data_IF_592985658349
#
_entry.id   IF_592985658349
#
_cell.length_a   1.000
_cell.length_b   1.000
_cell.length_c   1.000
_cell.angle_alpha   90.00
_cell.angle_beta   90.00
_cell.angle_gamma   90.00
#
_symmetry.space_group_name_H-M   'P 1'
#
loop_
_entity.id
_entity.type
_entity.pdbx_description
1 polymer ?
#
# COMPACT_ATOMS: atom_id res chain seq x y z
N UNK A 1 8.24 -30.05 6.40
CA UNK A 1 7.07 -30.64 6.95
C UNK A 1 6.87 -30.29 8.06
N UNK A 2 5.46 -29.21 8.00
CA UNK A 2 5.18 -27.92 9.13
C UNK A 2 4.17 -28.56 9.79
N UNK A 3 4.62 -29.01 11.46
CA UNK A 3 3.62 -29.52 11.97
C UNK A 3 3.20 -28.14 12.40
N UNK A 4 1.74 -28.66 13.01
CA UNK A 4 0.88 -27.25 13.17
C UNK A 4 1.23 -26.90 14.87
N UNK A 5 -0.22 -26.06 15.13
CA UNK A 5 0.73 -25.67 16.89
C UNK A 5 0.70 -26.54 17.52
N UNK A 6 2.02 -26.49 18.35
CA UNK A 6 2.33 -28.11 19.23
C UNK A 6 1.67 -27.79 20.47
N UNK A 7 1.46 -28.97 21.30
CA UNK A 7 1.02 -28.28 22.83
C UNK A 7 2.33 -27.36 23.28
N UNK A 8 1.94 -26.39 24.28
CA UNK A 8 2.70 -25.33 24.61
C UNK A 8 3.35 -24.52 24.03
N UNK A 9 2.86 -24.36 22.43
CA UNK A 9 3.79 -23.14 21.64
C UNK A 9 3.45 -21.76 22.46
N UNK A 10 4.02 -20.87 22.34
CA UNK A 10 3.72 -19.63 22.76
C UNK A 10 2.96 -18.81 21.74
N UNK A 11 1.89 -17.51 22.20
CA UNK A 11 1.29 -17.30 21.03
C UNK A 11 2.38 -16.76 20.17
N UNK A 12 1.80 -16.40 18.53
CA UNK A 12 2.92 -15.67 17.46
C UNK A 12 2.58 -15.73 16.48
N UNK A 13 2.87 -15.30 15.26
CA UNK A 13 2.34 -15.01 14.25
C UNK A 13 3.53 -15.62 13.26
N UNK A 14 3.21 -16.25 12.39
CA UNK A 14 3.88 -17.13 11.63
C UNK A 14 5.48 -16.44 10.64
N UNK A 15 6.29 -16.68 11.33
CA UNK A 15 7.82 -15.84 10.09
C UNK A 15 7.79 -15.08 10.54
N UNK A 16 7.31 -14.11 11.73
CA UNK A 16 7.77 -12.72 12.50
C UNK A 16 8.52 -13.73 13.50
N UNK A 17 9.88 -13.93 13.55
CA UNK A 17 10.68 -14.41 14.37
C UNK A 17 11.52 -13.01 14.90
N UNK A 18 11.41 -12.07 14.53
CA UNK A 18 12.45 -10.72 15.37
C UNK A 18 11.30 -9.96 14.77
N UNK A 19 11.38 -8.73 16.12
CA UNK A 19 9.85 -7.90 16.10
C UNK A 19 9.94 -6.73 16.97
N UNK A 20 9.45 -5.54 16.69
CA UNK A 20 9.56 -4.49 17.46
C UNK A 20 8.38 -4.66 18.36
N UNK A 21 7.27 -5.52 18.06
CA UNK A 21 5.88 -6.13 18.69
C UNK A 21 6.51 -7.25 19.36
N UNK A 22 5.72 -7.42 20.55
CA UNK A 22 5.69 -8.97 21.29
C UNK A 22 4.63 -9.81 21.01
N UNK A 23 4.59 -10.44 20.49
CA UNK A 23 3.09 -11.43 20.30
C UNK A 23 3.13 -12.52 20.83
N UNK A 24 3.68 -12.62 22.38
CA UNK A 24 3.12 -13.15 23.36
C UNK A 24 2.25 -12.24 24.44
N UNK A 25 2.58 -10.99 23.93
CA UNK A 25 1.19 -10.07 24.88
C UNK A 25 0.12 -9.61 24.25
N UNK A 26 -0.92 -9.04 25.17
CA UNK A 26 -2.07 -8.80 24.38
C UNK A 26 -2.04 -7.51 23.58
N UNK A 27 -1.16 -7.04 23.43
CA UNK A 27 -0.88 -5.24 22.73
C UNK A 27 -0.86 -5.33 21.48
N UNK A 28 0.11 -6.49 21.46
CA UNK A 28 0.25 -7.04 19.98
C UNK A 28 -0.94 -7.25 19.01
N UNK A 29 -1.88 -7.72 19.27
CA UNK A 29 -3.15 -8.58 19.00
C UNK A 29 -4.21 -7.84 18.89
N UNK A 30 -4.10 -6.17 19.17
CA UNK A 30 -4.85 -5.18 19.31
C UNK A 30 -5.24 -4.77 18.41
N UNK A 31 -6.29 -3.93 17.35
CA UNK A 31 -6.65 -3.97 15.88
C UNK A 31 -5.54 -3.26 15.18
N UNK A 32 -4.76 -2.07 16.09
CA UNK A 32 -3.49 -1.24 15.33
C UNK A 32 -2.45 -1.80 15.03
N UNK A 33 -2.10 -2.89 15.94
CA UNK A 33 -1.01 -3.77 15.53
C UNK A 33 -1.25 -4.82 14.95
N UNK A 34 -2.37 -5.79 15.12
CA UNK A 34 -2.72 -7.25 14.05
C UNK A 34 -3.00 -6.76 12.50
N UNK A 35 -3.76 -5.44 12.22
CA UNK A 35 -4.08 -5.20 10.97
C UNK A 35 -2.79 -5.20 9.33
N UNK A 36 -1.81 -4.94 10.77
CA UNK A 36 -0.47 -4.79 9.83
C UNK A 36 0.26 -5.49 10.00
N UNK A 37 0.13 -6.38 11.37
CA UNK A 37 1.09 -7.53 11.20
C UNK A 37 0.93 -9.20 10.66
N UNK A 38 -0.38 -8.83 10.85
CA UNK A 38 -0.73 -10.51 10.22
C UNK A 38 -1.00 -10.47 8.61
N UNK A 39 -0.80 -9.44 8.44
CA UNK A 39 -0.50 -9.07 6.70
C UNK A 39 1.19 -9.42 6.37
N UNK A 40 2.16 -9.23 6.85
CA UNK A 40 3.22 -9.57 7.31
C UNK A 40 3.48 -10.97 6.76
N UNK A 41 3.01 -11.50 7.76
CA UNK A 41 3.03 -13.12 8.41
C UNK A 41 1.98 -13.82 7.40
N UNK A 42 1.25 -13.43 6.58
CA UNK A 42 0.84 -14.30 5.56
C UNK A 42 1.36 -14.02 4.24
N UNK A 43 2.20 -12.84 4.21
CA UNK A 43 3.56 -13.30 3.49
C UNK A 43 4.47 -14.25 3.24
N UNK A 44 5.28 -14.21 4.33
CA UNK A 44 6.01 -15.53 4.97
C UNK A 44 5.33 -16.94 5.03
N UNK A 45 3.51 -16.64 4.68
CA UNK A 45 3.30 -18.60 5.01
C UNK A 45 3.17 -18.32 3.41
N UNK A 46 2.91 -17.54 2.37
CA UNK A 46 2.99 -17.39 1.15
C UNK A 46 4.35 -18.55 0.92
N UNK A 47 5.44 -17.55 1.51
CA UNK A 47 6.74 -18.51 1.34
C UNK A 47 6.92 -19.67 1.50
N UNK A 48 6.41 -20.14 2.62
CA UNK A 48 6.69 -21.31 2.57
C UNK A 48 6.10 -22.25 1.92
N UNK A 49 4.94 -21.68 1.19
CA UNK A 49 4.25 -22.67 0.38
C UNK A 49 4.29 -22.21 -1.14
N UNK A 50 5.52 -21.71 -1.32
CA UNK A 50 6.47 -21.56 -2.71
C UNK A 50 5.21 -20.52 -3.31
N UNK A 51 4.50 -19.74 -2.72
CA UNK A 51 3.64 -18.94 -3.30
C UNK A 51 4.20 -17.44 -3.55
N UNK A 52 4.22 -16.69 -5.25
CA UNK A 52 4.53 -15.76 -5.00
C UNK A 52 3.35 -14.42 -4.60
N UNK A 53 3.58 -13.37 -4.54
CA UNK A 53 2.59 -12.10 -4.08
C UNK A 53 2.25 -12.24 -6.11
N UNK A 54 0.94 -11.36 -5.94
CA UNK A 54 0.40 -11.04 -7.05
C UNK A 54 1.35 -9.60 -7.43
N UNK A 55 1.89 -9.36 -8.27
CA UNK A 55 2.65 -8.08 -8.60
C UNK A 55 1.86 -7.11 -9.01
N UNK A 56 1.25 -5.97 -8.86
CA UNK A 56 0.56 -4.85 -10.02
C UNK A 56 1.61 -3.99 -10.52
N UNK A 57 1.76 -3.99 -11.56
CA UNK A 57 3.17 -3.04 -12.08
C UNK A 57 2.58 -2.06 -13.50
N UNK A 58 3.19 -1.59 -13.75
CA UNK A 58 3.13 -0.02 -14.52
C UNK A 58 3.89 -0.54 -16.30
N UNK A 59 3.18 -0.84 -17.63
CA UNK A 59 3.71 -0.99 -18.51
C UNK A 59 3.93 0.27 -19.17
N UNK A 60 4.98 -0.05 -20.49
CA UNK A 60 5.06 1.48 -21.11
C UNK A 60 3.54 1.85 -21.69
N UNK A 61 2.29 1.78 -21.55
CA UNK A 61 1.49 2.48 -22.28
C UNK A 61 0.85 2.94 -20.73
N UNK A 62 1.46 3.04 -19.87
CA UNK A 62 1.07 3.08 -18.70
C UNK A 62 -0.48 3.07 -18.27
N UNK A 63 -0.50 1.12 -18.54
CA UNK A 63 -1.58 0.82 -18.36
C UNK A 63 -0.97 -0.62 -17.52
N UNK A 64 -1.93 -0.95 -16.01
CA UNK A 64 -1.79 -1.94 -15.03
C UNK A 64 -1.61 -3.09 -15.55
N UNK A 65 -0.82 -3.63 -15.16
CA UNK A 65 -0.52 -5.35 -15.58
C UNK A 65 0.01 -6.25 -14.14
N UNK A 66 -0.34 -7.46 -14.59
CA UNK A 66 0.44 -8.48 -13.55
C UNK A 66 1.40 -9.20 -13.47
N UNK A 67 2.23 -9.38 -12.40
CA UNK A 67 3.07 -10.63 -12.81
C UNK A 67 3.42 -10.98 -11.72
N UNK A 68 4.72 -11.56 -11.03
CA UNK A 68 4.52 -12.21 -9.62
C UNK A 68 5.86 -10.96 -8.97
N UNK A 69 5.45 -11.56 -7.62
CA UNK A 69 7.06 -11.04 -6.85
C UNK A 69 7.23 -11.77 -5.96
N UNK A 70 8.56 -12.45 -5.45
CA UNK A 70 8.70 -13.18 -4.60
C UNK A 70 8.80 -12.55 -3.48
N UNK A 71 8.61 -13.11 -2.31
CA UNK A 71 7.89 -12.48 -0.60
C UNK A 71 9.79 -12.01 -0.60
N UNK A 72 10.75 -12.94 -0.81
CA UNK A 72 12.07 -12.58 -0.88
C UNK A 72 12.73 -10.84 -1.37
N UNK A 73 12.24 -10.73 -2.45
CA UNK A 73 12.58 -9.49 -3.61
C UNK A 73 11.76 -8.77 -2.73
N UNK A 74 10.38 -8.45 -2.01
CA UNK A 74 9.36 -7.98 -1.58
C UNK A 74 9.89 -7.58 -0.32
N UNK A 75 10.56 -8.19 0.32
CA UNK A 75 11.24 -8.18 1.66
C UNK A 75 12.08 -7.52 1.54
N UNK A 76 13.64 -7.71 0.34
CA UNK A 76 14.74 -7.35 0.32
C UNK A 76 15.46 -8.59 1.17
N UNK A 77 14.85 -9.63 1.88
CA UNK A 77 15.57 -10.25 2.31
C UNK A 77 14.77 -11.85 2.19
N UNK A 78 14.99 -12.84 2.67
CA UNK A 78 14.71 -14.10 2.63
C UNK A 78 13.39 -14.19 3.76
N UNK A 79 12.92 -14.27 3.30
CA UNK A 79 11.71 -14.12 4.68
C UNK A 79 11.59 -15.63 6.08
N UNK A 80 12.28 -16.41 5.74
CA UNK A 80 13.07 -17.25 6.67
C UNK A 80 14.34 -16.91 7.31
N UNK A 81 15.08 -15.86 6.56
CA UNK A 81 16.14 -15.90 7.12
C UNK A 81 16.05 -15.07 8.73
N UNK A 82 17.53 -15.56 9.68
CA UNK A 82 17.26 -14.83 11.11
C UNK A 82 17.89 -13.82 10.70
N UNK A 83 18.08 -12.86 9.60
CA UNK A 83 18.72 -11.71 9.77
C UNK A 83 17.32 -10.68 9.62
N UNK A 84 16.43 -11.12 9.17
CA UNK A 84 15.12 -10.23 8.79
C UNK A 84 14.18 -9.56 10.33
N UNK A 85 14.44 -8.62 10.55
CA UNK A 85 13.57 -7.75 11.56
C UNK A 85 12.39 -7.32 10.66
N UNK A 86 11.63 -7.11 11.63
CA UNK A 86 10.05 -6.80 11.32
C UNK A 86 9.62 -5.55 11.78
N UNK A 87 10.15 -4.20 11.97
CA UNK A 87 9.96 -2.83 12.23
C UNK A 87 8.91 -2.26 12.12
N UNK A 88 7.74 -2.35 12.75
CA UNK A 88 6.57 -1.85 12.66
C UNK A 88 6.47 -0.30 12.95
N UNK A 89 5.38 0.36 12.41
CA UNK A 89 5.77 2.03 12.97
C UNK A 89 6.72 2.62 12.49
N UNK A 90 8.00 2.37 11.55
CA UNK A 90 8.81 2.64 11.61
C UNK A 90 9.12 3.34 10.58
N UNK A 91 10.25 5.14 10.88
CA UNK A 91 10.42 5.06 9.41
C UNK A 91 11.46 4.77 8.55
N UNK A 92 11.51 4.75 7.37
CA UNK A 92 12.80 4.36 6.20
C UNK A 92 13.39 5.20 6.53
N UNK A 93 14.42 5.35 7.11
CA UNK A 93 15.55 6.76 7.31
C UNK A 93 16.24 6.85 5.98
N UNK A 94 16.42 5.79 4.74
CA UNK A 94 17.20 6.21 3.75
C UNK A 94 16.22 7.20 3.17
N UNK A 95 14.83 7.17 3.27
CA UNK A 95 13.98 8.69 2.85
C UNK A 95 13.92 10.41 3.54
N UNK A 96 14.51 10.11 4.32
CA UNK A 96 14.92 11.58 5.50
C UNK A 96 15.77 12.35 4.62
N UNK A 97 16.75 12.00 4.03
CA UNK A 97 17.97 12.73 3.02
C UNK A 97 16.57 13.73 1.82
N UNK A 98 15.29 13.04 1.56
CA UNK A 98 14.82 14.00 0.67
C UNK A 98 13.48 15.42 0.99
N UNK A 99 13.63 15.30 2.35
CA UNK A 99 12.66 16.07 3.05
C UNK A 99 13.06 17.17 3.80
N UNK A 100 12.08 17.95 3.91
CA UNK A 100 12.40 19.13 4.92
C UNK A 100 11.64 18.60 6.04
N UNK A 101 12.26 18.35 7.39
CA UNK A 101 11.55 17.86 8.56
C UNK A 101 11.17 16.63 8.55
N UNK A 102 10.81 16.12 9.30
CA UNK A 102 10.63 14.42 9.94
C UNK A 102 9.82 13.99 8.65
N UNK A 103 10.60 12.59 7.97
CA UNK A 103 9.77 11.63 7.81
C UNK A 103 8.97 10.83 8.59
N UNK A 104 7.55 10.48 8.41
CA UNK A 104 6.48 9.90 8.61
C UNK A 104 6.69 8.50 9.00
N UNK A 105 6.44 7.75 10.33
CA UNK A 105 6.23 6.26 10.19
C UNK A 105 5.37 5.70 8.91
N UNK A 106 6.23 4.34 8.62
CA UNK A 106 5.52 3.53 7.51
C UNK A 106 5.10 2.16 8.49
N UNK A 107 4.14 1.77 7.94
CA UNK A 107 3.62 0.18 8.79
C UNK A 107 4.00 -0.58 8.86
N UNK A 108 5.13 -0.73 7.67
CA UNK A 108 6.39 -1.77 8.23
C UNK A 108 7.37 -1.38 7.80
N UNK A 109 9.04 -1.57 8.20
CA UNK A 109 9.93 -1.19 7.37
C UNK A 109 10.50 -2.86 7.73
N UNK A 110 10.79 -3.67 6.48
CA UNK A 110 12.17 -4.81 6.79
C UNK A 110 13.50 -4.13 7.31
N UNK A 111 14.31 -4.98 8.32
CA UNK A 111 15.37 -4.05 8.15
C UNK A 111 16.47 -6.04 8.38
N UNK A 112 17.94 -5.47 7.69
CA UNK A 112 18.45 -6.35 8.36
C UNK A 112 18.93 -6.05 9.66
N UNK A 113 18.75 -7.11 10.85
CA UNK A 113 19.26 -7.35 12.37
C UNK A 113 20.57 -6.99 12.91
N UNK A 114 21.22 -7.78 11.82
CA UNK A 114 23.00 -7.49 12.59
C UNK A 114 23.25 -5.82 11.80
N UNK A 115 22.74 -5.46 11.35
CA UNK A 115 23.79 -4.07 10.98
C UNK A 115 22.71 -2.94 11.06
N UNK A 116 21.00 -2.93 11.37
CA UNK A 116 20.01 -2.18 11.52
C UNK A 116 19.98 -1.55 10.21
N UNK A 117 20.42 -1.85 9.15
CA UNK A 117 19.94 -1.26 7.93
C UNK A 117 18.45 -1.60 7.32
N UNK A 118 17.48 -0.84 6.98
CA UNK A 118 16.69 -0.68 6.66
C UNK A 118 16.51 -1.58 4.88
N UNK A 119 15.91 -2.15 4.73
CA UNK A 119 15.78 -3.15 3.12
C UNK A 119 14.52 -2.64 2.59
N UNK A 120 13.06 -2.30 2.83
CA UNK A 120 12.51 -1.83 2.25
C UNK A 120 11.24 -1.38 3.13
N UNK A 121 10.46 -0.59 2.62
CA UNK A 121 9.36 0.47 3.41
C UNK A 121 8.04 0.03 2.43
N UNK A 122 6.83 -0.52 3.51
CA UNK A 122 6.00 -1.17 3.13
C UNK A 122 4.85 -0.36 3.87
N UNK A 123 3.62 0.04 2.99
CA UNK A 123 2.78 0.35 3.07
C UNK A 123 2.01 -1.04 3.39
N UNK A 124 0.76 -0.95 4.24
CA UNK A 124 -0.11 -2.35 4.31
C UNK A 124 -1.77 -1.60 4.19
N UNK A 125 -2.32 -2.73 3.62
CA UNK A 125 -3.81 -2.25 3.30
C UNK A 125 -4.33 -3.68 3.30
N UNK A 126 -4.69 -4.25 4.14
CA UNK A 126 -5.50 -5.21 4.53
C UNK A 126 -7.39 -4.93 4.57
N UNK A 127 -7.42 -5.39 3.12
CA UNK A 127 -8.92 -4.71 2.77
C UNK A 127 -9.81 -6.23 2.75
N UNK A 128 -11.22 -5.72 2.74
CA UNK A 128 -12.53 -7.04 2.48
C UNK A 128 -12.42 -7.05 1.02
N UNK A 129 -12.95 -7.88 0.82
CA UNK A 129 -13.12 -8.74 -0.85
C UNK A 129 -14.86 -9.41 -0.19
N UNK A 130 -15.72 -8.90 -0.86
CA UNK A 130 -16.10 -7.90 -1.36
C UNK A 130 -16.49 -6.56 -0.48
N UNK A 131 -16.29 -5.36 -1.25
CA UNK A 131 -16.57 -3.98 -0.61
C UNK A 131 -18.05 -4.05 -0.48
N UNK A 132 -18.33 -2.57 0.10
CA UNK A 132 -19.90 -2.49 0.22
C UNK A 132 -20.54 -2.05 -1.66
N UNK A 133 -19.43 -1.46 -2.61
CA UNK A 133 -19.69 -1.15 -3.57
C UNK A 133 -20.38 -2.09 -5.04
N UNK A 134 -19.45 -3.81 -4.14
CA UNK A 134 -19.52 -5.12 -5.23
C UNK A 134 -20.22 -5.59 -4.98
N UNK A 135 -20.62 -6.18 -3.26
CA UNK A 135 -20.61 -6.90 -2.71
C UNK A 135 -22.36 -7.86 -2.88
N UNK A 136 -23.29 -6.77 -4.04
CA UNK A 136 -24.47 -7.36 -4.45
C UNK A 136 -23.89 -7.72 -6.17
N UNK A 137 -22.60 -7.92 -6.68
CA UNK A 137 -22.56 -8.51 -7.65
C UNK A 137 -21.80 -9.75 -7.91
N UNK A 138 -21.59 -10.83 -8.64
CA UNK A 138 -21.59 -11.81 -9.04
C UNK A 138 -19.63 -11.58 -8.26
N UNK A 139 -19.22 -12.88 -7.90
CA UNK A 139 -18.21 -12.56 -7.44
C UNK A 139 -16.77 -12.34 -8.34
N UNK A 140 -17.07 -12.43 -9.55
CA UNK A 140 -16.26 -11.95 -10.78
C UNK A 140 -16.14 -11.14 -10.84
N UNK A 141 -16.86 -10.04 -10.36
CA UNK A 141 -16.82 -8.61 -10.24
C UNK A 141 -16.58 -8.08 -8.91
N UNK A 142 -16.45 -8.87 -7.66
CA UNK A 142 -15.93 -8.60 -6.39
C UNK A 142 -14.75 -7.30 -6.13
N UNK A 143 -14.61 -6.40 -5.87
CA UNK A 143 -13.52 -5.62 -5.80
C UNK A 143 -13.25 -5.24 -4.19
N UNK A 144 -12.29 -4.50 -4.19
CA UNK A 144 -11.87 -3.84 -2.47
C UNK A 144 -11.52 -2.72 -2.40
N UNK A 145 -12.12 -1.65 -1.17
CA UNK A 145 -12.28 -0.30 -1.11
C UNK A 145 -10.38 -0.15 -0.88
N UNK A 146 -9.88 0.47 -1.54
CA UNK A 146 -8.55 1.01 -0.97
C UNK A 146 -8.76 2.45 -0.21
N UNK A 147 -8.18 3.25 1.33
CA UNK A 147 -8.15 4.11 1.90
C UNK A 147 -6.96 4.55 2.44
N UNK A 148 -6.22 5.56 1.12
CA UNK A 148 -5.11 6.00 1.55
C UNK A 148 -4.70 6.88 2.82
N UNK A 149 -3.69 7.20 3.15
CA UNK A 149 -3.12 8.51 4.06
C UNK A 149 -2.51 9.40 3.13
N UNK A 150 -2.33 10.30 4.20
CA UNK A 150 -1.09 11.67 3.23
C UNK A 150 0.11 10.87 3.69
N UNK A 151 0.13 10.42 4.47
CA UNK A 151 2.19 9.76 4.52
C UNK A 151 2.50 8.69 3.54
N UNK A 152 1.38 7.79 2.58
CA UNK A 152 1.37 7.38 2.05
C UNK A 152 2.08 7.69 0.71
N UNK A 153 1.37 8.95 0.31
CA UNK A 153 1.98 9.59 -0.38
C UNK A 153 3.28 10.64 -0.59
N UNK A 154 3.55 10.68 0.68
CA UNK A 154 4.92 10.97 1.38
C UNK A 154 6.12 10.07 0.62
N UNK A 155 5.87 8.87 1.07
CA UNK A 155 6.62 7.62 0.81
C UNK A 155 6.45 7.63 -0.63
N UNK A 156 5.72 7.53 -1.85
CA UNK A 156 5.82 7.29 -3.29
C UNK A 156 6.01 8.39 -3.14
N UNK A 157 6.37 9.62 -3.18
CA UNK A 157 6.82 10.84 -3.42
C UNK A 157 8.59 10.38 -3.68
N UNK A 158 9.17 10.01 -1.98
CA UNK A 158 10.67 9.44 -2.05
C UNK A 158 10.53 8.50 -2.98
N UNK A 159 9.57 6.89 -2.81
CA UNK A 159 10.33 6.21 -3.89
C UNK A 159 10.68 6.81 -5.35
N UNK A 160 9.76 7.28 -6.22
CA UNK A 160 10.14 7.75 -7.34
C UNK A 160 11.32 8.66 -7.32
N UNK A 161 11.86 9.41 -6.94
CA UNK A 161 12.48 10.64 -6.69
C UNK A 161 13.90 9.88 -6.01
N UNK A 162 14.54 8.59 -5.58
CA UNK A 162 15.16 7.80 -4.97
C UNK A 162 15.75 7.22 -6.51
N UNK A 163 14.64 6.97 -7.41
CA UNK A 163 15.55 6.65 -9.12
C UNK A 163 16.25 8.11 -9.96
N UNK A 164 16.25 8.81 -8.92
CA UNK A 164 16.99 10.16 -9.45
C UNK A 164 18.56 10.05 -8.82
N UNK A 165 18.24 10.02 -7.43
CA UNK A 165 19.35 10.33 -6.70
C UNK A 165 20.68 10.75 -6.91
N UNK A 166 21.13 9.80 -7.97
CA UNK A 166 22.65 9.79 -8.74
C UNK A 166 22.71 10.79 -9.99
N UNK A 167 21.44 11.01 -10.49
CA UNK A 167 21.16 11.79 -11.41
C UNK A 167 20.07 13.14 -11.27
N UNK A 168 19.70 14.12 -10.27
CA UNK A 168 19.02 15.10 -10.07
C UNK A 168 18.67 16.01 -11.40
N UNK A 169 19.41 15.97 -12.22
CA UNK A 169 19.29 16.81 -13.25
C UNK A 169 18.33 16.08 -14.40
N UNK A 170 18.25 14.65 -14.14
CA UNK A 170 17.09 14.28 -15.04
C UNK A 170 15.46 14.56 -15.07
N UNK A 171 15.34 14.37 -13.27
CA UNK A 171 13.52 14.76 -13.04
C UNK A 171 13.34 15.98 -13.33
N UNK A 172 14.44 16.83 -13.42
CA UNK A 172 14.45 18.52 -13.73
C UNK A 172 14.02 18.68 -15.28
N UNK A 173 14.46 18.09 -16.09
CA UNK A 173 14.48 17.97 -17.27
C UNK A 173 13.42 17.25 -18.04
N UNK A 174 12.41 16.47 -16.87
CA UNK A 174 11.05 15.65 -17.73
C UNK A 174 9.94 16.50 -16.66
N UNK A 175 10.33 18.03 -15.90
CA UNK A 175 9.58 18.86 -15.79
C UNK A 175 9.27 19.58 -16.53
N UNK A 176 8.65 19.57 -17.31
CA UNK A 176 8.84 20.72 -19.23
C UNK A 176 7.35 21.01 -18.35
N UNK A 177 7.29 22.75 -18.47
CA UNK A 177 5.94 23.77 -18.38
C UNK A 177 6.49 24.40 -17.67
N UNK A 178 5.51 25.54 -17.39
CA UNK A 178 5.50 26.81 -17.35
C UNK A 178 4.74 26.89 -15.91
N UNK A 179 4.71 25.82 -14.60
CA UNK A 179 4.77 25.81 -13.55
C UNK A 179 4.94 26.80 -12.48
N UNK A 180 6.12 27.45 -12.75
CA UNK A 180 6.39 28.99 -12.23
C UNK A 180 5.47 30.31 -12.29
N UNK A 181 4.26 29.85 -13.48
CA UNK A 181 3.44 31.04 -13.82
C UNK A 181 2.33 30.70 -12.66
N UNK A 182 1.97 29.84 -12.07
CA UNK A 182 0.98 29.36 -10.88
C UNK A 182 1.54 30.32 -9.61
N UNK A 183 0.13 31.76 -9.97
CA UNK A 183 0.47 32.43 -9.11
C UNK A 183 -0.18 32.38 -7.33
N UNK A 184 -0.79 31.39 -7.53
CA UNK A 184 -0.98 30.89 -5.90
C UNK A 184 -1.33 29.25 -6.07
N UNK A 185 -0.85 28.65 -5.53
CA UNK A 185 -1.09 27.11 -5.39
C UNK A 185 -2.22 27.07 -4.59
N UNK A 186 -2.68 27.65 -3.37
CA UNK A 186 -3.33 27.78 -2.45
C UNK A 186 -4.81 27.81 -3.27
N UNK A 187 -4.91 28.45 -4.24
CA UNK A 187 -6.12 28.92 -4.96
C UNK A 187 -6.38 27.86 -6.11
N UNK A 188 -7.62 27.15 -5.97
CA UNK A 188 -8.11 26.43 -6.44
C UNK A 188 -8.20 26.70 -8.46
N UNK A 189 -8.76 28.04 -8.86
CA UNK A 189 -8.78 28.54 -9.80
C UNK A 189 -7.36 28.68 -10.57
N UNK A 190 -6.02 28.86 -9.71
CA UNK A 190 -4.58 28.93 -9.88
C UNK A 190 -4.35 27.91 -10.44
N UNK A 191 -4.97 26.75 -9.94
CA UNK A 191 -4.11 25.19 -10.08
C UNK A 191 -4.95 24.60 -11.15
N UNK A 192 -5.84 24.62 -11.59
CA UNK A 192 -6.96 23.74 -12.05
C UNK A 192 -6.61 23.70 -13.08
N UNK A 193 -5.83 24.75 -14.39
CA UNK A 193 -5.66 24.90 -15.87
C UNK A 193 -4.49 23.69 -15.80
N UNK A 194 -3.34 23.28 -14.58
CA UNK A 194 -2.27 23.05 -15.35
C UNK A 194 -2.31 21.75 -14.46
N UNK A 195 -3.57 21.03 -13.72
CA UNK A 195 -3.41 19.54 -13.37
C UNK A 195 -3.32 18.42 -14.74
N UNK A 196 -3.74 18.79 -15.49
CA UNK A 196 -3.37 18.00 -16.96
C UNK A 196 -2.01 17.74 -17.57
N UNK A 197 -1.43 19.15 -17.39
CA UNK A 197 0.28 18.69 -17.24
C UNK A 197 1.08 18.37 -16.49
N UNK A 198 0.27 18.33 -15.02
CA UNK A 198 0.86 17.97 -13.56
C UNK A 198 0.66 16.03 -13.87
N UNK A 199 -0.65 15.70 -14.66
CA UNK A 199 -0.85 14.18 -15.16
C UNK A 199 0.53 13.97 -16.17
N UNK A 200 0.41 14.30 -16.99
CA UNK A 200 1.94 13.98 -18.25
C UNK A 200 3.37 14.65 -17.58
N UNK A 201 3.33 15.03 -16.81
CA UNK A 201 4.47 15.12 -15.71
C UNK A 201 4.87 13.78 -15.21
N UNK A 202 4.22 13.28 -14.60
CA UNK A 202 3.73 12.35 -13.51
C UNK A 202 4.39 11.13 -14.22
N UNK A 203 3.06 11.41 -15.55
CA UNK A 203 3.26 10.01 -16.43
C UNK A 203 5.11 9.89 -17.55
N UNK A 204 5.63 11.04 -17.96
CA UNK A 204 6.66 10.98 -18.29
C UNK A 204 8.02 10.83 -16.72
N UNK A 205 7.93 10.86 -15.68
CA UNK A 205 8.39 10.33 -14.59
C UNK A 205 8.65 8.93 -14.57
N UNK A 206 7.49 8.45 -14.70
CA UNK A 206 6.97 7.32 -14.43
C UNK A 206 7.20 6.57 -15.74
N UNK A 207 7.40 6.45 -17.00
CA UNK A 207 8.13 6.35 -18.41
C UNK A 207 9.36 6.26 -18.22
N UNK A 208 10.34 7.31 -17.28
CA UNK A 208 11.15 6.84 -17.39
C UNK A 208 12.20 6.05 -16.44
N UNK A 209 11.31 6.02 -15.37
CA UNK A 209 11.44 5.04 -14.40
C UNK A 209 10.26 3.36 -14.28
N UNK A 210 10.11 3.14 -15.22
CA UNK A 210 9.78 2.20 -15.46
C UNK A 210 10.04 0.99 -15.00
N UNK A 211 11.72 0.68 -15.80
CA UNK A 211 11.54 -0.99 -15.35
C UNK A 211 12.49 -1.03 -13.52
N UNK A 212 12.86 0.21 -13.06
CA UNK A 212 13.13 0.29 -12.07
C UNK A 212 11.67 0.70 -10.39
N UNK A 213 10.49 0.54 -10.89
CA UNK A 213 9.24 0.70 -10.06
C UNK A 213 9.52 -0.42 -9.17
N UNK A 214 9.62 -0.19 -8.37
CA UNK A 214 9.69 -0.55 -7.16
C UNK A 214 8.40 -1.15 -5.94
N UNK A 215 8.25 -2.30 -5.68
CA UNK A 215 7.33 -2.72 -4.64
C UNK A 215 6.87 -1.68 -3.73
N UNK A 216 6.16 -1.43 -3.16
CA UNK A 216 5.30 0.00 -2.55
C UNK A 216 4.06 -0.15 -1.36
N UNK A 217 3.19 -1.11 -1.76
CA UNK A 217 1.90 -0.96 -0.94
C UNK A 217 1.80 -2.81 -1.18
N UNK A 218 1.54 -2.84 0.65
CA UNK A 218 0.73 -4.99 0.51
C UNK A 218 -0.53 -4.29 0.51
N UNK A 219 -1.19 -5.13 -0.27
CA UNK A 219 -3.10 -4.96 -0.37
C UNK A 219 -3.52 -6.46 -0.06
N UNK A 220 -3.16 -7.15 1.38
CA UNK A 220 -3.97 -8.13 1.45
C UNK A 220 -5.13 -7.63 1.45
N UNK A 221 -6.02 -9.43 0.72
CA UNK A 221 -7.69 -9.32 0.62
C UNK A 221 -8.03 -10.37 1.74
N UNK A 222 -8.96 -10.23 2.60
CA UNK A 222 -9.73 -11.43 2.74
C UNK A 222 -11.13 -11.40 2.42
N UNK A 223 -11.51 -12.52 2.10
CA UNK A 223 -12.81 -12.70 0.99
C UNK A 223 -13.55 -13.64 2.41
N UNK A 224 -14.62 -12.78 2.11
CA UNK A 224 -16.38 -13.34 2.86
C UNK A 224 -17.28 -13.44 1.81
N UNK A 225 -18.16 -14.43 2.31
CA UNK A 225 -19.54 -14.65 1.16
C UNK A 225 -20.70 -14.04 1.38
N UNK A 226 -20.66 -12.87 0.41
CA UNK A 226 -21.05 -11.92 0.48
C UNK A 226 -20.38 -10.75 1.33
N UNK A 227 -21.74 -9.95 1.73
CA UNK A 227 -22.16 -9.22 3.12
C UNK A 227 -21.45 -9.82 4.76
N UNK A 228 -21.78 -10.75 4.40
CA UNK A 228 -21.71 -11.84 5.22
C UNK A 228 -20.45 -12.06 6.44
N UNK A 229 -20.10 -12.19 7.85
CA UNK A 229 -19.13 -12.07 8.81
C UNK A 229 -17.95 -13.31 8.22
N UNK A 230 -18.87 -14.04 7.38
CA UNK A 230 -17.95 -15.47 6.99
C UNK A 230 -17.06 -15.52 6.55
N UNK A 231 -16.40 -16.00 6.64
CA UNK A 231 -15.00 -16.04 5.47
C UNK A 231 -15.66 -17.15 4.61
N UNK A 232 -15.14 -16.85 3.15
CA UNK A 232 -14.97 -17.81 2.56
C UNK A 232 -14.00 -18.83 2.00
N UNK A 233 -14.13 -20.32 1.29
CA UNK A 233 -13.26 -21.48 1.85
C UNK A 233 -12.28 -20.93 1.25
N UNK A 234 -12.03 -20.24 -0.21
CA UNK A 234 -10.85 -19.48 -0.48
C UNK A 234 -10.55 -17.96 -0.12
N UNK A 235 -10.03 -17.75 0.95
CA UNK A 235 -10.17 -16.24 1.26
C UNK A 235 -8.97 -15.42 1.84
N UNK A 236 -7.64 -15.74 1.30
CA UNK A 236 -6.71 -14.79 1.88
C UNK A 236 -5.38 -14.72 0.69
N UNK A 237 -5.49 -13.95 0.33
CA UNK A 237 -4.39 -13.47 -0.52
C UNK A 237 -3.75 -12.33 -0.79
N UNK A 238 -2.17 -12.39 -0.82
CA UNK A 238 -1.12 -11.18 -1.04
C UNK A 238 -1.34 -10.24 -2.51
N UNK A 239 -1.83 -8.84 -2.80
CA UNK A 239 -1.64 -8.24 -3.91
C UNK A 239 -0.52 -7.26 -3.35
N UNK A 240 0.98 -7.03 -4.12
CA UNK A 240 1.38 -5.98 -3.66
C UNK A 240 1.95 -5.06 -5.42
N UNK A 241 1.54 -3.59 -4.85
CA UNK A 241 1.24 -2.77 -5.80
C UNK A 241 2.49 -1.68 -6.08
N UNK A 242 3.31 -1.70 -7.06
CA UNK A 242 4.20 -1.07 -7.29
C UNK A 242 4.17 0.41 -7.06
N UNK A 243 5.10 1.42 -6.73
CA UNK A 243 4.68 2.56 -6.68
C UNK A 243 4.25 3.56 -7.90
N UNK A 244 4.71 2.67 -9.15
CA UNK A 244 4.44 3.52 -10.54
C UNK A 244 2.80 3.39 -10.61
N UNK A 245 2.55 1.72 -10.50
CA UNK A 245 1.08 1.25 -10.82
C UNK A 245 -0.13 1.59 -9.73
N UNK A 246 0.66 2.14 -8.00
CA UNK A 246 0.04 2.65 -7.19
C UNK A 246 -1.14 4.53 -7.56
N UNK A 247 -0.06 4.97 -8.60
CA UNK A 247 -0.04 6.63 -8.98
C UNK A 247 -1.86 6.40 -10.10
N UNK A 248 -1.90 5.30 -10.68
CA UNK A 248 -2.91 5.11 -11.47
C UNK A 248 -4.37 5.18 -10.42
N UNK A 249 -4.19 4.75 -9.58
CA UNK A 249 -5.82 4.71 -8.59
C UNK A 249 -6.06 6.70 -8.32
N UNK A 250 -5.24 7.23 -8.68
CA UNK A 250 -5.77 8.68 -8.63
C UNK A 250 -5.66 9.39 -10.12
N UNK A 251 -4.88 8.86 -10.65
CA UNK A 251 -4.44 9.78 -11.97
C UNK A 251 -5.74 9.34 -13.09
N UNK A 252 -5.44 8.00 -12.55
CA UNK A 252 -7.20 7.70 -14.25
C UNK A 252 -8.16 8.13 -13.85
N UNK A 253 -8.77 8.01 -12.62
CA UNK A 253 -9.81 9.23 -11.91
C UNK A 253 -10.05 10.38 -12.66
N UNK A 254 -8.67 11.27 -12.59
CA UNK A 254 -8.82 12.41 -12.73
C UNK A 254 -8.75 12.54 -14.28
N UNK A 255 -7.88 11.49 -15.19
CA UNK A 255 -8.60 11.34 -16.80
C UNK A 255 -9.92 11.29 -16.94
N UNK A 256 -10.71 10.14 -16.70
CA UNK A 256 -12.17 10.36 -16.88
C UNK A 256 -13.06 11.25 -16.52
N UNK A 257 -12.58 12.16 -14.88
CA UNK A 257 -13.52 13.38 -15.51
C UNK A 257 -12.77 14.45 -16.45
N UNK A 258 -11.62 14.94 -17.08
CA UNK A 258 -11.27 15.39 -17.59
C UNK A 258 -11.89 14.75 -19.03
N UNK A 259 -11.70 13.02 -19.05
CA UNK A 259 -12.31 13.01 -20.93
C UNK A 259 -13.89 13.02 -20.74
N UNK A 260 -15.05 12.65 -19.52
CA UNK A 260 -15.97 13.45 -19.63
C UNK A 260 -16.48 14.66 -19.53
N UNK A 261 -15.85 15.86 -19.17
CA UNK A 261 -16.25 17.09 -19.19
C UNK A 261 -14.89 17.96 -19.62
N UNK A 262 -14.10 17.52 -20.21
CA UNK A 262 -12.99 18.52 -20.97
C UNK A 262 -11.95 19.15 -19.72
N UNK A 263 -12.55 19.15 -18.53
CA UNK A 263 -11.58 19.43 -18.20
C UNK A 263 -11.69 19.24 -16.34
N UNK A 264 -11.00 19.35 -15.13
CA UNK A 264 -11.20 19.16 -14.04
C UNK A 264 -11.94 20.20 -13.43
N UNK A 265 -13.23 20.26 -12.70
CA UNK A 265 -14.32 21.20 -12.60
C UNK A 265 -14.39 21.43 -11.10
N UNK A 266 -13.59 21.30 -10.42
CA UNK A 266 -12.93 21.31 -8.45
C UNK A 266 -12.05 20.50 -8.20
N UNK A 267 -11.62 20.76 -7.44
CA UNK A 267 -10.35 19.97 -6.82
C UNK A 267 -10.76 19.00 -5.72
N UNK A 268 -11.02 17.64 -6.18
CA UNK A 268 -11.32 16.66 -5.35
C UNK A 268 -9.86 16.18 -4.59
N UNK A 269 -10.19 15.05 -3.50
CA UNK A 269 -9.42 14.29 -2.78
C UNK A 269 -8.57 13.48 -4.02
N UNK A 270 -8.58 12.97 -5.21
CA UNK A 270 -8.01 12.83 -6.10
C UNK A 270 -7.06 13.63 -6.91
N UNK A 271 -7.74 14.44 -7.57
CA UNK A 271 -6.69 15.57 -8.02
C UNK A 271 -5.69 16.11 -6.84
N UNK A 272 -6.54 16.45 -5.81
CA UNK A 272 -5.51 16.80 -5.01
C UNK A 272 -4.41 16.40 -4.57
N UNK A 273 -4.57 14.51 -4.80
CA UNK A 273 -3.37 13.85 -4.41
C UNK A 273 -2.29 13.78 -5.49
N UNK A 274 -2.95 14.44 -6.93
CA UNK A 274 -1.81 14.40 -8.07
C UNK A 274 -1.47 15.54 -7.41
N UNK A 275 -1.94 16.89 -7.52
CA UNK A 275 -1.38 18.46 -7.15
C UNK A 275 -0.06 17.81 -5.90
N UNK A 276 -0.39 16.86 -4.34
CA UNK A 276 0.29 17.02 -4.12
C UNK A 276 1.68 16.15 -4.21
N UNK A 277 1.78 15.06 -4.73
CA UNK A 277 2.89 14.32 -5.79
C UNK A 277 3.60 15.42 -6.52
N UNK A 278 2.78 15.68 -7.24
CA UNK A 278 3.56 16.65 -8.41
C UNK A 278 4.46 17.86 -7.73
N UNK A 279 3.78 18.52 -6.79
CA UNK A 279 4.32 19.49 -6.19
C UNK A 279 5.48 19.29 -5.39
N UNK A 280 5.88 17.66 -4.84
CA UNK A 280 6.68 17.08 -3.92
C UNK A 280 7.60 16.87 -5.25
N UNK A 281 7.64 16.39 -6.13
CA UNK A 281 8.42 15.83 -7.27
C UNK A 281 9.18 17.28 -8.02
N UNK A 282 8.03 18.71 -8.54
CA UNK A 282 8.79 19.50 -8.34
C UNK A 282 9.89 20.41 -7.50
N UNK A 283 9.19 20.70 -6.29
CA UNK A 283 9.91 21.12 -5.00
C UNK A 283 11.18 20.43 -4.58
N UNK A 284 11.94 19.12 -5.06
CA UNK A 284 12.64 18.13 -5.08
C UNK A 284 13.38 18.72 -6.13
N UNK A 285 12.72 18.51 -7.59
CA UNK A 285 13.55 18.57 -9.12
C UNK A 285 14.41 20.12 -8.59
N UNK A 286 13.22 21.27 -8.10
CA UNK A 286 14.25 22.57 -7.83
C UNK A 286 15.71 22.39 -6.29
N UNK A 287 15.16 22.05 -5.67
CA UNK A 287 15.85 22.21 -4.40
C UNK A 287 16.63 21.20 -3.90
N UNK A 288 16.76 19.68 -4.28
CA UNK A 288 16.99 18.60 -4.10
C UNK A 288 16.30 17.72 -2.97
N UNK A 289 15.32 18.57 -2.38
CA UNK A 289 14.23 18.16 -1.10
C UNK A 289 12.93 19.05 -1.39
N UNK A 290 11.84 18.34 -0.57
CA UNK A 290 10.67 18.79 -0.58
C UNK A 290 9.98 19.01 0.52
N UNK A 291 9.14 20.10 1.05
CA UNK A 291 8.80 20.17 2.57
C UNK A 291 7.10 19.39 2.72
N UNK A 292 6.72 18.42 2.79
CA UNK A 292 5.60 17.51 2.69
C UNK A 292 4.45 18.19 3.92
N UNK A 293 4.94 18.51 4.86
CA UNK A 293 4.00 19.21 5.71
C UNK A 293 2.97 20.43 5.70
N UNK A 294 4.31 21.24 4.72
CA UNK A 294 3.83 22.52 4.38
C UNK A 294 2.89 22.45 2.92
N UNK A 295 3.12 21.19 1.70
CA UNK A 295 2.56 20.86 0.98
C UNK A 295 1.30 20.18 1.30
N UNK A 296 1.18 19.62 2.03
CA UNK A 296 -0.16 18.91 2.80
C UNK A 296 -0.85 20.00 3.73
N UNK A 297 -0.60 20.76 4.20
CA UNK A 297 -1.69 21.34 5.05
C UNK A 297 -2.18 22.11 4.61
N UNK A 298 -1.05 23.47 3.77
CA UNK A 298 -1.62 24.55 2.60
C UNK A 298 -2.39 23.74 1.29
N UNK A 299 -2.53 23.04 1.04
CA UNK A 299 -2.61 22.82 -0.40
C UNK A 299 -3.88 21.48 0.02
N UNK A 300 -4.43 22.02 0.91
CA UNK A 300 -5.98 20.82 1.42
C UNK A 300 -6.98 21.38 0.14
N UNK A 301 -7.55 22.31 0.21
CA UNK A 301 -8.59 22.74 -1.09
C UNK A 301 -9.56 22.60 -0.25
N UNK A 302 -10.11 23.15 0.83
CA UNK A 302 -11.38 22.78 1.73
C UNK A 302 -11.50 21.12 1.78
N UNK A 303 -10.72 20.54 0.99
CA UNK A 303 -10.90 18.97 1.89
C UNK A 303 -10.52 18.37 2.88
N UNK A 304 -10.93 17.57 3.67
CA UNK A 304 -10.59 17.11 5.00
C UNK A 304 -8.55 16.61 4.55
N UNK A 305 -7.50 16.56 5.52
CA UNK A 305 -6.45 16.40 4.81
C UNK A 305 -5.95 14.65 5.81
N UNK A 306 -7.01 13.85 6.48
CA UNK A 306 -6.87 13.40 7.26
C UNK A 306 -6.96 11.56 6.15
N UNK A 307 -7.26 12.00 4.46
CA UNK A 307 -6.99 10.79 3.98
C UNK A 307 -6.33 11.29 2.43
N UNK A 308 -5.89 10.78 1.82
CA UNK A 308 -5.41 11.18 0.56
C UNK A 308 -6.63 11.52 -0.31
N UNK A 309 -7.18 10.24 -0.68
CA UNK A 309 -7.87 9.69 -1.55
C UNK A 309 -8.76 8.26 -0.65
N UNK A 310 -9.55 7.85 -1.28
CA UNK A 310 -10.12 6.27 -1.10
C UNK A 310 -10.47 6.15 -2.75
N UNK A 311 -10.68 4.43 -2.61
CA UNK A 311 -11.32 4.21 -4.03
C UNK A 311 -11.58 3.04 -4.11
N UNK A 312 -13.09 3.21 -4.48
CA UNK A 312 -13.90 1.45 -3.98
C UNK A 312 -13.51 0.54 -4.89
N UNK A 313 -14.50 -0.53 -4.57
CA UNK A 313 -14.05 -1.96 -5.39
C UNK A 313 -14.57 -1.75 -6.77
N UNK A 314 -15.32 -1.35 -7.20
CA UNK A 314 -15.98 -0.91 -8.48
C UNK A 314 -14.28 -0.64 -9.24
N UNK A 315 -13.70 0.33 -8.73
CA UNK A 315 -12.50 0.75 -9.64
C UNK A 315 -11.11 0.11 -9.63
N UNK A 316 -11.10 -0.59 -8.19
CA UNK A 316 -9.98 -1.59 -8.01
C UNK A 316 -10.06 -2.42 -8.59
N UNK A 317 -11.35 -2.99 -8.47
CA UNK A 317 -11.77 -4.41 -9.70
C UNK A 317 -11.04 -4.23 -10.82
N UNK A 318 -10.97 -3.62 -11.57
CA UNK A 318 -10.34 -2.91 -12.77
C UNK A 318 -8.92 -3.40 -12.46
N UNK A 319 -7.64 -2.81 -11.70
CA UNK A 319 -7.17 -3.68 -11.51
C UNK A 319 -6.40 -4.77 -11.19
N UNK A 320 -7.15 -4.91 -10.64
CA UNK A 320 -6.85 -6.03 -9.54
C UNK A 320 -7.47 -7.68 -10.16
N UNK A 321 -8.41 -7.67 -11.20
CA UNK A 321 -9.04 -8.40 -11.61
C UNK A 321 -8.05 -9.98 -12.21
N UNK A 322 -8.31 -11.33 -11.24
CA UNK A 322 -7.27 -12.20 -11.64
C UNK A 322 -7.99 -13.51 -11.41
N UNK A 323 -7.48 -14.55 -11.38
CA UNK A 323 -8.08 -15.84 -10.77
C UNK A 323 -7.69 -15.92 -9.31
N UNK A 324 -6.79 -14.84 -8.84
CA UNK A 324 -6.54 -14.81 -7.58
C UNK A 324 -7.21 -13.95 -6.39
N UNK A 325 -7.87 -13.02 -7.40
CA UNK A 325 -8.89 -12.00 -6.46
C UNK A 325 -10.14 -12.99 -6.63
N UNK A 326 -10.78 -13.79 -8.10
CA UNK A 326 -12.04 -14.46 -7.75
C UNK A 326 -11.70 -15.69 -6.93
N UNK A 327 -10.54 -16.31 -6.61
CA UNK A 327 -10.43 -17.76 -5.63
C UNK A 327 -9.14 -17.23 -5.12
N UNK A 328 -8.95 -16.84 -4.12
CA UNK A 328 -7.76 -16.41 -3.01
C UNK A 328 -7.24 -17.61 -3.23
N UNK A 329 -6.07 -17.50 -2.61
CA UNK A 329 -5.06 -18.62 -3.14
C UNK A 329 -4.98 -19.64 -1.41
N UNK A 330 -4.82 -18.81 -0.51
CA UNK A 330 -4.87 -18.99 0.75
C UNK A 330 -6.44 -19.75 1.57
N UNK A 331 -6.18 -20.52 2.02
CA UNK A 331 -7.99 -21.07 2.67
C UNK A 331 -7.97 -20.84 4.11
N UNK A 332 -9.32 -20.96 4.44
CA UNK A 332 -9.96 -20.26 5.66
C UNK A 332 -9.11 -21.27 6.49
N UNK A 333 -9.06 -22.31 6.34
CA UNK A 333 -8.51 -23.72 7.35
C UNK A 333 -7.21 -23.50 7.36
N UNK A 334 -6.36 -22.95 6.89
CA UNK A 334 -4.72 -22.45 6.50
C UNK A 334 -4.39 -21.27 8.01
N UNK A 335 -5.62 -20.10 8.48
CA UNK A 335 -5.44 -19.52 9.08
C UNK A 335 -4.98 -20.08 10.71
N UNK A 336 -5.14 -21.10 11.15
CA UNK A 336 -4.47 -21.91 12.35
C UNK A 336 -2.71 -22.02 11.95
N UNK A 337 -2.42 -21.93 11.06
CA UNK A 337 -1.31 -22.31 10.83
C UNK A 337 -0.11 -20.75 10.42
N UNK A 338 -0.61 -19.58 10.34
CA UNK A 338 -0.64 -18.49 9.91
C UNK A 338 -0.89 -17.64 12.39
N UNK A 339 -1.59 -17.59 12.46
CA UNK A 339 -1.63 -17.54 13.90
C UNK A 339 -1.55 -18.88 14.94
N UNK A 340 -0.75 -18.98 15.44
CA UNK A 340 0.09 -19.79 16.21
C UNK A 340 -0.56 -19.39 17.87
N UNK A 341 0.04 -20.47 18.26
CA UNK A 341 0.45 -20.87 20.28
C UNK A 341 -1.20 -20.47 20.93
N UNK A 342 -2.29 -20.07 20.31
CA UNK A 342 -3.43 -19.96 20.72
C UNK A 342 -3.49 -18.55 20.73
N UNK A 343 -3.11 -17.67 20.22
CA UNK A 343 -2.83 -16.30 19.36
C UNK A 343 -3.82 -15.45 19.31
N UNK A 344 -4.99 -16.59 18.44
CA UNK A 344 -6.07 -15.54 18.19
C UNK A 344 -7.01 -15.48 19.64
N UNK A 345 -6.88 -16.22 20.88
CA UNK A 345 -7.36 -15.66 22.19
C UNK A 345 -7.33 -14.64 22.71
N UNK A 346 -5.85 -13.95 21.89
CA UNK A 346 -5.50 -12.67 22.31
C UNK A 346 -6.32 -11.39 21.93
N UNK A 347 -7.05 -11.55 20.89
CA UNK A 347 -7.29 -10.83 19.79
C UNK A 347 -8.77 -10.18 20.50
N UNK A 348 -8.13 -8.79 20.49
CA UNK A 348 -8.98 -7.58 21.11
C UNK A 348 -10.04 -6.71 19.79
N UNK A 349 -11.04 -7.67 19.43
CA UNK A 349 -11.63 -6.86 17.91
C UNK A 349 -12.66 -5.99 17.99
N UNK A 350 -12.67 -4.91 16.89
CA UNK A 350 -13.62 -3.93 16.74
C UNK A 350 -14.82 -4.41 15.98
N UNK A 351 -14.00 -4.12 14.47
CA UNK A 351 -15.07 -4.44 13.26
C UNK A 351 -14.58 -4.99 11.75
N UNK A 352 -13.41 -5.47 11.81
CA UNK A 352 -12.18 -5.68 10.72
C UNK A 352 -11.85 -6.97 10.83
N UNK A 353 -11.30 -7.99 9.90
CA UNK A 353 -10.53 -9.16 10.07
C UNK A 353 -10.72 -9.42 11.20
N UNK A 354 -9.65 -9.26 12.35
CA UNK A 354 -9.57 -9.69 14.01
C UNK A 354 -10.71 -9.82 14.49
N UNK A 355 -12.14 -9.30 13.79
CA UNK A 355 -13.35 -9.68 14.22
C UNK A 355 -13.68 -10.81 13.77
N UNK A 356 -13.82 -10.90 12.59
CA UNK A 356 -14.10 -12.28 12.01
C UNK A 356 -13.48 -13.45 12.33
N UNK A 357 -11.89 -13.61 12.63
CA UNK A 357 -11.52 -14.55 13.34
C UNK A 357 -11.72 -15.20 14.28
N UNK A 358 -12.20 -13.83 15.48
CA UNK A 358 -12.11 -13.86 16.87
C UNK A 358 -13.53 -14.74 16.81
N UNK A 359 -14.67 -14.18 15.73
CA UNK A 359 -15.99 -15.15 15.73
C UNK A 359 -16.24 -15.99 15.31
N UNK A 360 -15.21 -17.14 15.12
CA UNK A 360 -14.98 -18.46 13.99
C UNK A 360 -14.04 -19.05 14.83
N UNK A 361 -14.48 -19.22 16.02
CA UNK A 361 -13.20 -20.15 16.64
C UNK A 361 -13.04 -21.47 16.37
N UNK A 362 -14.11 -22.23 15.02
CA UNK A 362 -14.03 -23.64 14.40
C UNK A 362 -12.68 -23.37 13.61
N UNK A 363 -12.26 -22.14 13.08
CA UNK A 363 -11.29 -22.32 11.68
C UNK A 363 -9.58 -22.73 12.78
N UNK A 364 -9.94 -23.11 14.13
CA UNK A 364 -8.96 -23.60 15.22
C UNK A 364 -9.21 -24.93 15.99
N UNK A 365 -10.08 -25.43 15.47
CA UNK A 365 -10.38 -26.90 15.90
C UNK A 365 -9.74 -27.85 15.20
#
# INVERSE_FOLDING_TARGET
MFLGNTPNQNPGLFGLKYSNRDFTQKEAWGKNCFNSSFPAALCSYLHSKSLENIYIKLNSNLKVEHSSISNANFYGIDPNSDNLFYAFETQFTPYQQYLIGTLPGVDLVTQAKDIGSCLQAIEIKLTALPDNTTCDLAEDYYGCEIVVRPDTIVYLACSIVDNFRLNPSLISSLIDGNFSEISDWTEPNSVIPYIPDMINVIDSIALAILENQKPFLMQPIWKTQGKSPKLSEHCLDVFVWSDLAFTRLFIDLAKLEISTFGRIRAIARHTRTIIWLFRMLYDFSVNGSFNHKRIIDALSYNTKNDKAFAVSGRLTHVYMRSEALRQPRIQKQEIKRIILGGGQNLLSPERRFDAIIYNSPDIFD
#
